data_IF_509108543430
#
_entry.id   IF_509108543430
#
_cell.length_a   1.000
_cell.length_b   1.000
_cell.length_c   1.000
_cell.angle_alpha   90.00
_cell.angle_beta   90.00
_cell.angle_gamma   90.00
#
_symmetry.space_group_name_H-M   'P 1'
#
loop_
_entity.id
_entity.type
_entity.pdbx_description
1 polymer ?
#
# COMPACT_ATOMS: atom_id res chain seq x y z
N UNK A 1 -15.18 12.61 12.27
CA UNK A 1 -14.95 10.78 12.60
C UNK A 1 -13.89 10.01 11.91
N UNK A 2 -13.32 9.01 12.20
CA UNK A 2 -12.57 8.75 11.83
C UNK A 2 -13.10 7.51 10.97
N UNK A 3 -12.66 7.84 9.80
CA UNK A 3 -12.13 6.51 8.91
C UNK A 3 -11.03 6.15 8.93
N UNK A 4 -11.67 4.68 9.03
CA UNK A 4 -10.45 3.64 9.47
C UNK A 4 -9.48 3.52 8.55
N UNK A 5 -8.23 3.63 8.82
CA UNK A 5 -6.84 3.37 8.14
C UNK A 5 -6.89 2.14 7.86
N UNK A 6 -7.84 1.21 6.80
CA UNK A 6 -7.94 0.34 5.90
C UNK A 6 -7.62 0.09 4.57
N UNK A 7 -7.69 -0.94 3.87
CA UNK A 7 -7.63 -1.19 2.73
C UNK A 7 -9.02 -0.36 2.44
N UNK A 8 -8.71 -0.02 0.85
CA UNK A 8 -10.02 1.21 0.23
C UNK A 8 -11.00 0.04 0.02
N UNK A 9 -11.75 -0.57 0.22
CA UNK A 9 -13.05 -1.36 0.37
C UNK A 9 -13.35 -0.83 1.56
N UNK A 10 -12.65 -1.24 2.96
CA UNK A 10 -13.67 -0.59 4.29
C UNK A 10 -13.88 0.68 4.33
N UNK A 11 -12.35 1.34 4.15
CA UNK A 11 -12.27 3.36 3.23
C UNK A 11 -14.14 3.47 2.81
N UNK A 12 -14.30 2.98 1.72
CA UNK A 12 -15.91 3.08 1.20
C UNK A 12 -16.85 3.06 2.20
N UNK A 13 -17.16 1.97 2.82
CA UNK A 13 -18.19 1.44 3.80
C UNK A 13 -18.40 2.48 4.63
N UNK A 14 -16.78 3.01 5.28
CA UNK A 14 -16.88 4.20 6.15
C UNK A 14 -17.47 5.67 5.38
N UNK A 15 -16.99 5.67 4.68
CA UNK A 15 -17.38 6.92 4.08
C UNK A 15 -19.15 6.83 3.31
N UNK A 16 -19.41 5.80 3.33
CA UNK A 16 -20.84 5.38 2.95
C UNK A 16 -21.90 6.18 4.08
N UNK A 17 -21.28 5.51 4.95
CA UNK A 17 -22.27 5.70 6.49
C UNK A 17 -21.97 7.46 7.00
N UNK A 18 -20.91 8.26 6.72
CA UNK A 18 -20.76 9.32 6.37
C UNK A 18 -21.47 10.25 6.01
N UNK A 19 -21.56 9.73 4.80
CA UNK A 19 -22.45 10.64 3.72
C UNK A 19 -24.36 10.42 3.86
N UNK A 20 -23.97 9.54 4.31
CA UNK A 20 -25.40 8.98 5.29
C UNK A 20 -26.13 9.63 6.44
N UNK A 21 -24.93 9.79 7.12
CA UNK A 21 -25.01 10.84 8.36
C UNK A 21 -25.12 12.37 7.75
N UNK A 22 -24.97 12.88 6.69
CA UNK A 22 -24.88 14.37 5.97
C UNK A 22 -23.71 14.81 6.14
N UNK A 23 -22.58 14.17 6.29
CA UNK A 23 -21.43 14.78 6.18
C UNK A 23 -20.92 15.69 5.20
N UNK A 24 -20.18 16.49 5.03
CA UNK A 24 -19.97 17.47 3.77
C UNK A 24 -18.49 16.26 3.38
N UNK A 25 -18.80 17.09 1.89
CA UNK A 25 -17.36 16.21 1.34
C UNK A 25 -16.33 17.02 1.64
N UNK A 26 -16.02 17.79 1.69
CA UNK A 26 -15.16 18.48 3.10
C UNK A 26 -14.21 17.45 3.91
N UNK A 27 -15.56 17.73 4.81
CA UNK A 27 -15.06 16.93 6.16
C UNK A 27 -14.90 15.01 5.73
N UNK A 28 -15.29 14.74 4.96
CA UNK A 28 -14.83 13.62 4.71
C UNK A 28 -13.40 13.40 3.98
N UNK A 29 -13.11 14.44 2.86
CA UNK A 29 -11.96 14.28 2.74
C UNK A 29 -11.04 14.60 3.77
N UNK A 30 -11.13 15.72 4.65
CA UNK A 30 -10.53 15.77 5.82
C UNK A 30 -10.50 14.61 6.26
N UNK A 31 -11.15 13.82 7.09
CA UNK A 31 -11.36 12.58 7.56
C UNK A 31 -10.22 11.39 6.73
N UNK A 32 -10.23 11.62 5.23
CA UNK A 32 -9.31 10.90 4.24
C UNK A 32 -7.87 10.95 4.41
N UNK A 33 -7.75 12.26 4.63
CA UNK A 33 -6.31 12.47 5.05
C UNK A 33 -5.82 12.27 6.36
N UNK A 34 -6.67 12.32 7.51
CA UNK A 34 -6.40 11.86 8.67
C UNK A 34 -6.04 10.67 8.87
N UNK A 35 -6.94 10.01 8.13
CA UNK A 35 -6.55 8.33 7.84
C UNK A 35 -5.34 8.09 7.61
N UNK A 36 -4.84 8.51 6.28
CA UNK A 36 -3.53 8.63 5.67
C UNK A 36 -2.30 8.65 6.83
N UNK A 37 -2.55 9.99 7.04
CA UNK A 37 -1.40 10.43 8.20
C UNK A 37 -1.48 9.41 9.43
N UNK A 38 -2.39 9.24 10.12
CA UNK A 38 -2.43 7.92 11.19
C UNK A 38 -1.38 6.56 11.27
N UNK A 39 -1.74 6.07 9.58
CA UNK A 39 -1.59 4.66 9.02
C UNK A 39 0.05 5.20 8.62
N UNK A 40 0.30 6.19 7.67
CA UNK A 40 1.61 6.25 7.55
C UNK A 40 2.70 6.48 8.84
N UNK A 41 2.52 7.40 10.20
CA UNK A 41 2.91 7.30 11.11
C UNK A 41 3.09 6.33 11.83
N UNK A 42 1.79 5.70 11.76
CA UNK A 42 2.19 4.21 12.75
C UNK A 42 2.78 3.33 11.77
N UNK A 43 2.90 3.51 10.36
CA UNK A 43 3.84 2.25 9.88
C UNK A 43 5.30 2.62 9.95
N UNK A 44 5.60 3.57 9.79
CA UNK A 44 7.01 4.30 9.76
C UNK A 44 7.24 4.47 10.92
N UNK A 45 6.65 5.05 12.09
CA UNK A 45 7.68 5.14 13.80
C UNK A 45 7.52 3.85 14.14
N UNK A 46 6.74 2.97 13.93
CA UNK A 46 6.49 1.47 14.63
C UNK A 46 6.76 1.67 16.52
N UNK A 47 6.16 2.75 16.96
CA UNK A 47 5.76 2.88 17.81
C UNK A 47 7.23 3.92 18.74
N UNK A 48 7.85 4.00 17.98
CA UNK A 48 9.15 5.27 18.10
C UNK A 48 8.66 6.83 17.55
N UNK A 49 9.02 7.48 18.81
CA UNK A 49 8.77 8.94 18.53
C UNK A 49 9.08 9.88 17.59
N UNK A 50 8.76 10.62 16.10
CA UNK A 50 9.13 11.51 15.52
C UNK A 50 9.51 12.31 16.33
N UNK A 51 10.66 13.04 16.11
CA UNK A 51 11.11 13.89 16.48
C UNK A 51 12.32 14.63 15.98
N UNK A 52 12.29 16.01 16.01
CA UNK A 52 13.38 16.98 15.40
C UNK A 52 12.81 17.40 13.99
N UNK A 53 13.77 17.87 13.27
CA UNK A 53 13.32 18.23 12.12
C UNK A 53 13.06 17.25 11.16
N UNK A 54 11.92 18.23 10.42
CA UNK A 54 10.95 16.56 9.62
C UNK A 54 10.77 17.45 8.37
N UNK A 55 11.78 16.59 6.96
CA UNK A 55 11.68 16.94 6.33
C UNK A 55 9.69 16.47 4.85
N UNK A 56 9.01 17.31 4.38
CA UNK A 56 8.15 17.04 3.85
C UNK A 56 8.64 16.58 2.06
N UNK A 57 8.73 15.92 1.71
CA UNK A 57 9.30 15.39 0.34
C UNK A 57 8.38 14.31 -0.74
N UNK A 58 8.26 14.68 -1.90
CA UNK A 58 7.73 13.82 -2.70
C UNK A 58 5.96 14.74 -2.80
N UNK A 59 5.92 13.88 -4.27
CA UNK A 59 4.36 14.79 -5.24
C UNK A 59 3.13 14.92 -3.71
N UNK A 60 2.81 14.10 -3.33
CA UNK A 60 1.86 14.07 -2.47
C UNK A 60 1.78 15.16 -1.44
N UNK A 61 2.75 15.56 -0.95
CA UNK A 61 3.46 16.36 0.45
C UNK A 61 3.38 17.87 -0.12
N UNK A 62 3.85 17.61 -1.72
CA UNK A 62 3.81 18.90 -2.61
C UNK A 62 2.76 19.76 -2.61
N UNK A 63 2.03 18.47 -3.76
CA UNK A 63 0.67 19.00 -4.11
C UNK A 63 -1.00 18.41 -3.24
N UNK A 64 -0.57 18.88 -2.18
CA UNK A 64 -1.88 18.38 -1.10
C UNK A 64 -1.39 18.87 -0.06
N UNK A 65 -1.30 20.25 0.10
CA UNK A 65 -1.32 21.07 1.25
C UNK A 65 -2.11 20.77 2.61
N UNK A 66 -3.60 20.45 2.44
CA UNK A 66 -4.13 19.67 3.55
C UNK A 66 -3.23 18.48 3.71
N UNK A 67 -2.82 17.64 3.47
CA UNK A 67 -2.29 16.12 3.55
C UNK A 67 -1.06 16.80 4.62
N UNK A 68 -0.04 17.47 3.90
CA UNK A 68 0.99 18.23 4.74
C UNK A 68 0.38 18.39 6.20
N UNK A 69 -0.47 19.67 6.40
CA UNK A 69 -0.84 20.20 7.25
C UNK A 69 -1.56 19.30 8.49
N UNK A 70 -1.59 18.07 7.95
CA UNK A 70 -2.41 17.20 8.62
C UNK A 70 -1.24 16.39 9.23
N UNK A 71 -0.21 15.89 8.87
CA UNK A 71 1.39 15.44 9.06
C UNK A 71 1.55 16.60 10.33
N UNK A 72 1.47 17.46 10.33
CA UNK A 72 2.30 18.59 11.17
C UNK A 72 1.42 19.01 12.42
N UNK A 73 0.13 19.02 12.13
CA UNK A 73 -1.05 18.53 13.76
C UNK A 73 -0.58 17.71 14.22
N UNK A 74 -0.98 16.21 13.35
CA UNK A 74 -0.56 14.68 14.12
C UNK A 74 0.49 15.07 15.22
N UNK A 75 1.68 15.26 14.32
CA UNK A 75 3.20 15.14 14.65
C UNK A 75 3.36 16.44 15.85
N UNK A 76 2.39 17.45 15.89
CA UNK A 76 2.52 18.52 16.87
C UNK A 76 4.09 19.42 16.40
N UNK A 77 4.17 19.63 15.39
CA UNK A 77 5.87 20.07 14.86
C UNK A 77 5.38 22.04 14.85
N UNK A 78 6.71 22.02 15.50
CA UNK A 78 6.46 23.70 15.70
C UNK A 78 7.66 24.04 14.38
N UNK A 79 7.45 25.34 14.10
CA UNK A 79 7.57 26.30 12.71
C UNK A 79 8.95 25.76 12.79
N UNK A 80 9.51 25.71 12.88
CA UNK A 80 11.31 25.65 12.90
C UNK A 80 11.68 23.85 12.87
N UNK A 81 11.05 23.34 13.00
CA UNK A 81 10.95 21.42 12.92
C UNK A 81 10.38 21.43 11.52
N UNK A 82 9.78 22.00 10.58
CA UNK A 82 9.18 22.25 9.50
C UNK A 82 10.54 22.30 8.18
N UNK A 83 10.47 21.22 7.79
CA UNK A 83 11.75 21.39 6.10
C UNK A 83 10.37 21.36 5.23
N UNK A 84 10.32 22.12 4.41
CA UNK A 84 9.75 21.88 3.04
C UNK A 84 10.46 22.69 1.52
N UNK A 85 11.26 21.98 1.21
CA UNK A 85 11.84 22.90 0.30
C UNK A 85 11.15 22.76 -1.22
N UNK A 86 11.42 23.97 -1.95
CA UNK A 86 11.07 24.36 -3.03
C UNK A 86 10.26 23.23 -3.74
N UNK A 87 11.27 22.39 -4.15
CA UNK A 87 11.29 21.44 -5.35
C UNK A 87 11.05 19.94 -4.73
N UNK A 88 10.38 19.62 -3.74
CA UNK A 88 9.98 18.71 -2.72
C UNK A 88 9.52 17.23 -3.95
N UNK A 89 8.95 17.42 -4.60
CA UNK A 89 8.49 16.88 -5.27
C UNK A 89 9.19 15.58 -6.11
N UNK A 90 10.31 16.29 -6.53
CA UNK A 90 11.30 15.92 -7.32
C UNK A 90 12.54 15.46 -6.72
N UNK A 91 12.90 15.54 -5.25
CA UNK A 91 14.09 15.53 -4.64
C UNK A 91 14.41 13.84 -4.57
N UNK A 92 13.50 12.60 -5.10
CA UNK A 92 13.86 11.42 -5.22
C UNK A 92 14.90 11.33 -6.64
N UNK A 93 14.65 12.05 -7.66
CA UNK A 93 15.06 12.27 -9.15
C UNK A 93 16.44 12.83 -9.10
N UNK A 94 16.48 14.04 -8.07
CA UNK A 94 17.62 14.65 -7.49
C UNK A 94 18.56 14.15 -6.82
N UNK A 95 17.95 13.12 -5.88
CA UNK A 95 19.33 11.99 -5.19
C UNK A 95 19.74 10.93 -6.39
N UNK A 96 19.13 10.71 -6.82
CA UNK A 96 19.64 9.53 -7.99
C UNK A 96 20.25 10.43 -8.76
N UNK A 97 20.21 12.10 -9.36
CA UNK A 97 21.29 11.97 -9.91
C UNK A 97 22.77 12.38 -9.55
N UNK A 98 22.64 12.90 -7.98
CA UNK A 98 23.79 13.03 -7.59
C UNK A 98 24.79 11.83 -7.20
N UNK A 99 23.95 10.93 -6.59
CA UNK A 99 24.64 9.69 -7.20
C UNK A 99 24.45 8.74 -8.08
N UNK A 100 24.57 9.31 -9.09
CA UNK A 100 24.87 8.55 -10.28
C UNK A 100 26.09 9.19 -10.67
N UNK A 101 26.87 10.20 -10.44
CA UNK A 101 28.25 10.66 -10.12
C UNK A 101 29.50 9.99 -9.55
N UNK A 102 28.87 8.89 -8.79
CA UNK A 102 29.63 7.49 -7.89
C UNK A 102 29.88 6.67 -9.18
N UNK A 103 28.93 6.84 -9.92
CA UNK A 103 29.00 5.56 -11.04
C UNK A 103 29.28 5.51 -12.22
N UNK A 104 30.22 4.67 -13.04
CA UNK A 104 30.92 4.89 -14.35
C UNK A 104 29.38 5.03 -15.63
N UNK A 105 29.51 5.55 -16.28
CA UNK A 105 28.45 5.78 -17.23
C UNK A 105 28.64 4.13 -18.04
N UNK A 106 27.35 3.97 -18.14
CA UNK A 106 27.20 2.82 -19.13
C UNK A 106 26.59 3.40 -20.52
N UNK A 107 26.69 2.47 -21.26
CA UNK A 107 25.93 2.86 -23.13
C UNK A 107 24.49 2.27 -22.58
N UNK A 108 23.77 2.83 -23.41
CA UNK A 108 22.24 2.20 -23.66
C UNK A 108 22.29 0.91 -24.27
N UNK A 109 23.27 0.68 -24.99
CA UNK A 109 23.57 -0.82 -25.61
C UNK A 109 24.00 -1.80 -24.76
N UNK A 110 24.76 -1.52 -23.83
CA UNK A 110 25.35 -2.46 -22.41
C UNK A 110 24.22 -2.39 -21.46
N UNK A 111 23.14 -1.37 -21.24
CA UNK A 111 22.44 -1.57 -20.60
C UNK A 111 21.56 -2.31 -21.16
N UNK A 112 20.84 -2.55 -22.23
CA UNK A 112 19.86 -2.87 -23.32
C UNK A 112 20.07 -4.81 -22.83
N UNK A 113 21.65 -4.77 -23.27
CA UNK A 113 22.26 -6.71 -23.05
C UNK A 113 22.05 -6.72 -21.85
N UNK A 114 22.38 -5.89 -20.62
CA UNK A 114 22.28 -6.35 -19.48
C UNK A 114 20.87 -6.96 -18.62
N UNK A 115 20.13 -6.01 -19.41
CA UNK A 115 18.80 -6.20 -19.06
C UNK A 115 17.90 -7.49 -19.75
N UNK A 116 18.43 -8.32 -20.83
CA UNK A 116 18.00 -8.89 -22.00
C UNK A 116 18.71 -10.49 -21.20
N UNK A 117 19.98 -9.91 -20.65
CA UNK A 117 20.77 -11.53 -20.44
C UNK A 117 20.60 -11.28 -18.64
N UNK A 118 20.16 -10.54 -18.28
CA UNK A 118 19.37 -10.93 -16.68
C UNK A 118 18.85 -11.84 -16.52
N UNK A 119 19.66 -13.23 -16.52
CA UNK A 119 19.06 -14.00 -16.08
C UNK A 119 18.95 -13.99 -14.75
N UNK A 120 17.53 -14.21 -13.89
CA UNK A 120 17.11 -13.83 -12.51
C UNK A 120 18.23 -13.37 -11.48
N UNK A 121 18.01 -12.20 -11.48
CA UNK A 121 18.48 -11.55 -9.93
C UNK A 121 18.16 -12.41 -9.20
N UNK A 122 18.88 -13.54 -8.29
CA UNK A 122 18.51 -13.72 -7.31
C UNK A 122 18.76 -12.38 -6.04
N UNK A 123 17.84 -12.05 -5.78
CA UNK A 123 17.83 -11.23 -4.54
C UNK A 123 18.09 -11.99 -3.58
N UNK A 124 19.41 -12.49 -3.11
CA UNK A 124 19.35 -13.65 -1.85
C UNK A 124 19.50 -12.75 -0.97
N UNK A 125 18.48 -12.44 -0.38
CA UNK A 125 18.58 -11.51 0.94
C UNK A 125 17.09 -12.29 2.04
N UNK A 126 16.32 -13.31 1.17
CA UNK A 126 15.41 -13.72 2.13
C UNK A 126 15.36 -15.21 1.79
N UNK A 127 15.27 -15.96 2.82
CA UNK A 127 15.04 -17.18 2.35
C UNK A 127 13.97 -17.69 1.61
N UNK A 128 14.36 -18.17 0.28
CA UNK A 128 13.21 -18.30 -0.57
C UNK A 128 12.38 -19.22 -0.03
N UNK A 129 10.56 -19.29 -0.07
CA UNK A 129 10.03 -20.26 0.60
C UNK A 129 10.51 -21.09 -0.94
N UNK A 130 10.12 -22.60 -0.68
CA UNK A 130 10.00 -23.63 -1.55
C UNK A 130 8.59 -23.38 -2.55
N UNK A 131 8.91 -23.51 -3.41
CA UNK A 131 7.71 -23.54 -4.34
C UNK A 131 6.66 -24.67 -3.68
N UNK A 132 5.23 -24.03 -3.85
CA UNK A 132 3.70 -24.67 -3.11
C UNK A 132 4.03 -26.22 -3.88
N UNK A 133 4.23 -26.55 -5.03
CA UNK A 133 4.51 -27.86 -6.06
C UNK A 133 5.56 -27.96 -5.99
N UNK A 134 6.32 -29.28 -5.63
CA UNK A 134 7.12 -29.57 -5.78
C UNK A 134 7.64 -30.04 -7.32
N UNK A 135 6.76 -30.51 -7.86
CA UNK A 135 6.21 -31.20 -9.05
C UNK A 135 5.04 -31.33 -10.10
N UNK A 136 4.77 -31.14 -10.98
CA UNK A 136 3.31 -31.23 -11.80
C UNK A 136 2.55 -32.24 -11.09
N UNK A 137 2.77 -33.30 -10.53
CA UNK A 137 2.23 -34.79 -9.96
C UNK A 137 1.75 -33.74 -8.65
N UNK A 138 2.68 -33.16 -8.07
CA UNK A 138 2.13 -32.52 -6.44
C UNK A 138 0.85 -31.61 -6.69
N UNK A 139 0.97 -30.94 -7.48
CA UNK A 139 -0.19 -30.11 -8.52
C UNK A 139 -1.35 -30.85 -8.72
N UNK A 140 -1.46 -31.69 -9.59
CA UNK A 140 -2.19 -32.70 -9.86
C UNK A 140 -2.92 -33.27 -8.70
N UNK A 141 -2.54 -33.77 -7.73
CA UNK A 141 -2.97 -34.22 -6.90
C UNK A 141 -3.89 -33.57 -6.06
N UNK A 142 -3.00 -32.14 -5.62
CA UNK A 142 -3.63 -31.13 -5.26
C UNK A 142 -4.98 -30.65 -5.58
N UNK A 143 -4.71 -30.02 -6.65
CA UNK A 143 -6.50 -29.95 -8.09
C UNK A 143 -7.31 -31.46 -7.51
N UNK A 144 -7.06 -32.67 -8.00
CA UNK A 144 -8.11 -33.86 -7.26
C UNK A 144 -8.58 -33.76 -6.31
N UNK A 145 -7.87 -33.16 -5.00
CA UNK A 145 -8.35 -33.45 -3.92
C UNK A 145 -9.11 -32.44 -3.76
N UNK A 146 -8.79 -30.74 -4.26
CA UNK A 146 -10.37 -30.00 -3.75
C UNK A 146 -11.46 -29.78 -4.75
N UNK A 147 -11.22 -30.42 -6.31
CA UNK A 147 -12.49 -31.05 -7.03
C UNK A 147 -13.09 -31.91 -6.41
N UNK A 148 -13.00 -33.12 -5.41
CA UNK A 148 -13.52 -34.15 -4.83
C UNK A 148 -14.37 -33.12 -3.58
N UNK A 149 -13.64 -31.81 -3.34
CA UNK A 149 -14.10 -31.41 -2.19
C UNK A 149 -15.25 -30.52 -2.18
N UNK A 150 -15.43 -30.05 -3.69
CA UNK A 150 -16.30 -29.58 -4.17
C UNK A 150 -17.95 -29.81 -4.00
N UNK A 151 -18.50 -28.80 -2.70
CA UNK A 151 -20.07 -28.96 -2.60
C UNK A 151 -21.12 -28.87 -3.74
N UNK A 152 -21.39 -30.10 -3.84
CA UNK A 152 -22.44 -30.26 -4.81
C UNK A 152 -23.56 -29.26 -5.13
N UNK A 153 -23.44 -28.33 -6.27
CA UNK A 153 -24.35 -27.23 -6.15
C UNK A 153 -26.04 -27.89 -6.51
N UNK A 154 -26.55 -27.84 -5.49
CA UNK A 154 -28.30 -27.99 -5.49
C UNK A 154 -29.08 -26.32 -5.72
N UNK A 155 -30.17 -26.66 -6.42
CA UNK A 155 -31.09 -26.09 -7.24
C UNK A 155 -31.66 -25.78 -6.31
N UNK A 156 -31.73 -24.21 -5.36
CA UNK A 156 -32.20 -24.16 -4.39
C UNK A 156 -34.47 -24.59 -4.25
N UNK A 157 -34.52 -24.36 -5.65
CA UNK A 157 -35.77 -24.00 -6.08
C UNK A 157 -36.71 -25.35 -5.86
N UNK A 158 -35.74 -26.67 -5.92
CA UNK A 158 -36.02 -28.17 -5.85
C UNK A 158 -35.82 -28.96 -4.71
N UNK A 159 -34.97 -28.14 -3.89
CA UNK A 159 -34.65 -28.62 -2.16
C UNK A 159 -35.67 -28.34 -0.74
N UNK A 160 -35.59 -29.62 -0.71
CA UNK A 160 -36.45 -30.11 0.15
C UNK A 160 -35.28 -30.70 1.04
N UNK A 161 -35.34 -29.47 2.67
CA UNK A 161 -34.55 -30.37 3.31
C UNK A 161 -33.90 -29.45 4.13
N UNK A 162 -32.75 -28.95 5.54
CA UNK A 162 -32.74 -28.20 6.12
C UNK A 162 -31.77 -27.36 5.39
N UNK A 163 -31.76 -26.49 5.56
CA UNK A 163 -30.78 -25.06 5.12
C UNK A 163 -30.25 -24.40 5.72
N UNK A 164 -29.19 -23.75 5.55
CA UNK A 164 -28.16 -22.60 6.75
C UNK A 164 -27.86 -21.77 5.87
N UNK A 165 -28.69 -20.19 6.05
CA UNK A 165 -28.12 -19.30 5.74
C UNK A 165 -26.71 -18.50 6.12
N UNK A 166 -25.90 -18.07 5.29
CA UNK A 166 -24.81 -17.39 6.29
C UNK A 166 -25.09 -16.01 5.01
N UNK A 167 -25.18 -14.86 5.84
CA UNK A 167 -25.48 -13.45 5.84
C UNK A 167 -23.91 -12.82 5.70
N UNK A 168 -23.06 -12.47 4.77
CA UNK A 168 -22.02 -11.85 5.15
C UNK A 168 -21.77 -10.49 4.71
#
# INVERSE_FOLDING_TARGET
SPIASRCGVFAKTDIQALINQGASKSDIAVSVFQSVVNQTISNLACGRPIRGNVAFLGGPLHFLPMLKERFIKTLNLKEEEIISPENSQIFVAIGAAISSFNFKPISFVELFNRVNNSQEIIIAENDIMPPLFKNDKDALEFEKNHKTKNLKKVDISKYIGPMYLGID
#
